data_IF_639944891607
#
_entry.id   IF_639944891607
#
_cell.length_a   1.000
_cell.length_b   1.000
_cell.length_c   1.000
_cell.angle_alpha   90.00
_cell.angle_beta   90.00
_cell.angle_gamma   90.00
#
_symmetry.space_group_name_H-M   'P 1'
#
loop_
_entity.id
_entity.type
_entity.pdbx_description
1 polymer ?
#
# COMPACT_ATOMS: atom_id res chain seq x y z
N UNK A 1 -19.37 -14.90 6.49
CA UNK A 1 -18.52 -13.77 6.51
C UNK A 1 -17.46 -13.57 5.14
N UNK A 2 -17.31 -13.16 4.23
CA UNK A 2 -16.01 -12.54 3.56
C UNK A 2 -15.32 -12.20 3.97
N UNK A 3 -13.86 -12.99 4.53
CA UNK A 3 -12.80 -12.62 4.87
C UNK A 3 -12.05 -11.87 3.51
N UNK A 4 -11.96 -10.37 4.02
CA UNK A 4 -11.00 -9.71 2.64
C UNK A 4 -9.75 -9.84 3.43
N UNK A 5 -8.80 -9.90 2.40
CA UNK A 5 -7.54 -9.99 2.03
C UNK A 5 -7.13 -8.20 2.13
N UNK A 6 -6.28 -7.89 2.98
CA UNK A 6 -5.30 -6.62 3.13
C UNK A 6 -4.28 -6.16 2.97
N UNK A 7 -3.68 -5.30 1.86
CA UNK A 7 -2.39 -5.31 1.53
C UNK A 7 -1.90 -4.26 1.19
N UNK A 8 -1.50 -3.69 1.91
CA UNK A 8 -0.42 -2.31 2.22
C UNK A 8 0.41 -2.06 0.45
N UNK A 9 0.30 -1.03 0.13
CA UNK A 9 0.97 -0.16 -1.15
C UNK A 9 2.00 1.13 -0.75
N UNK A 10 3.10 1.01 -0.65
CA UNK A 10 3.72 2.37 -0.36
C UNK A 10 4.63 2.86 -1.91
N UNK A 11 4.42 1.97 -2.91
CA UNK A 11 5.14 2.70 -3.98
C UNK A 11 6.35 1.63 -4.52
N UNK A 12 6.81 1.04 -3.21
CA UNK A 12 7.88 -0.22 -3.23
C UNK A 12 7.83 -1.00 -4.23
N UNK A 13 8.84 -1.99 -4.84
CA UNK A 13 9.00 -3.18 -5.36
C UNK A 13 8.45 -4.14 -4.14
N UNK A 14 8.53 -4.59 -3.03
CA UNK A 14 8.16 -5.26 -2.41
C UNK A 14 6.33 -5.56 -1.82
N UNK A 15 5.80 -3.89 -1.69
CA UNK A 15 4.39 -3.56 -1.89
C UNK A 15 3.80 -4.45 -3.50
N UNK A 16 4.14 -4.10 -4.47
CA UNK A 16 3.97 -4.78 -5.66
C UNK A 16 4.43 -6.24 -5.89
N UNK A 17 5.38 -7.27 -5.09
CA UNK A 17 5.11 -8.43 -4.79
C UNK A 17 4.25 -8.90 -3.88
N UNK A 18 3.91 -8.04 -2.40
CA UNK A 18 3.11 -8.57 -1.37
C UNK A 18 1.33 -8.47 -2.46
N UNK A 19 1.43 -7.21 -3.54
CA UNK A 19 0.48 -6.93 -4.04
C UNK A 19 -0.46 -8.58 -4.70
N UNK A 20 0.64 -9.04 -5.69
CA UNK A 20 0.53 -9.76 -6.48
C UNK A 20 0.05 -10.94 -5.76
N UNK A 21 1.09 -11.41 -4.38
CA UNK A 21 0.45 -12.90 -3.66
C UNK A 21 -0.95 -12.64 -3.24
N UNK A 22 -1.42 -11.47 -2.62
CA UNK A 22 -2.69 -11.11 -2.19
C UNK A 22 -3.88 -11.70 -3.53
N UNK A 23 -3.41 -11.28 -4.26
CA UNK A 23 -4.45 -11.48 -5.69
C UNK A 23 -5.09 -13.06 -6.09
N UNK A 24 -3.40 -13.51 -5.98
CA UNK A 24 -2.94 -15.08 -6.16
C UNK A 24 -3.85 -16.07 -4.73
N UNK A 25 -3.45 -15.21 -4.00
CA UNK A 25 -4.37 -15.86 -2.74
C UNK A 25 -5.97 -15.99 -2.39
N UNK A 26 -6.54 -14.87 -2.98
CA UNK A 26 -7.74 -14.65 -3.28
C UNK A 26 -8.31 -14.84 -4.01
N UNK A 27 -8.04 -15.19 -5.83
CA UNK A 27 -8.67 -16.10 -6.24
C UNK A 27 -8.35 -17.97 -5.67
N UNK A 28 -7.79 -18.32 -4.87
CA UNK A 28 -7.23 -19.53 -4.34
C UNK A 28 -8.67 -19.48 -3.15
N UNK A 29 -8.92 -18.77 -2.59
CA UNK A 29 -9.92 -18.84 -1.27
C UNK A 29 -11.39 -18.10 -1.82
N UNK A 30 -11.92 -17.52 -3.28
CA UNK A 30 -13.07 -16.59 -2.91
C UNK A 30 -13.05 -15.51 -2.23
N UNK A 31 -11.81 -15.07 -2.03
CA UNK A 31 -12.02 -13.47 -1.05
C UNK A 31 -11.58 -12.40 -2.20
N UNK A 32 -12.09 -11.35 -1.28
CA UNK A 32 -11.55 -9.92 -2.20
C UNK A 32 -10.54 -9.28 -1.20
N UNK A 33 -9.44 -9.06 -2.55
CA UNK A 33 -8.57 -7.67 -1.73
C UNK A 33 -9.02 -6.62 -1.84
N UNK A 34 -8.20 -5.71 -0.60
CA UNK A 34 -8.40 -4.36 -0.50
C UNK A 34 -6.73 -3.72 -0.46
N UNK A 35 -6.65 -3.35 -1.23
CA UNK A 35 -5.62 -2.55 -1.22
C UNK A 35 -5.35 -1.24 -0.61
N UNK A 36 -4.43 -1.02 0.23
CA UNK A 36 -4.74 0.37 1.06
C UNK A 36 -3.12 1.29 0.75
N UNK A 37 -3.38 2.28 0.17
CA UNK A 37 -2.43 3.09 -0.09
C UNK A 37 -1.64 3.88 1.05
N UNK A 38 -0.80 3.75 1.27
CA UNK A 38 0.06 4.49 2.24
C UNK A 38 0.66 5.99 1.46
N UNK A 39 0.61 6.74 1.86
CA UNK A 39 1.02 8.29 1.38
C UNK A 39 1.35 9.24 2.86
N UNK A 40 1.87 9.94 2.47
CA UNK A 40 2.63 11.02 3.21
C UNK A 40 2.82 12.21 3.02
N UNK A 41 2.07 13.16 3.53
CA UNK A 41 1.72 14.62 3.65
C UNK A 41 3.12 15.37 3.39
N UNK A 42 4.31 14.91 3.49
CA UNK A 42 5.97 15.33 3.51
C UNK A 42 6.06 15.70 2.08
N UNK A 43 5.82 16.69 1.99
CA UNK A 43 6.25 17.31 0.86
C UNK A 43 6.94 19.13 1.34
N UNK A 44 6.96 19.34 2.03
CA UNK A 44 6.98 20.76 2.68
C UNK A 44 7.78 20.47 3.58
N UNK A 45 9.05 19.54 3.78
CA UNK A 45 10.38 19.53 4.76
C UNK A 45 11.49 20.39 4.19
N UNK A 46 10.91 20.96 3.19
CA UNK A 46 12.22 22.02 2.63
C UNK A 46 12.17 23.45 2.98
N UNK A 47 11.52 23.94 4.29
CA UNK A 47 11.52 24.88 5.28
C UNK A 47 12.92 24.51 6.57
N UNK A 48 13.54 23.62 6.06
CA UNK A 48 14.84 23.36 6.31
C UNK A 48 15.70 24.30 6.18
N UNK A 49 15.37 24.92 4.69
CA UNK A 49 15.86 26.83 4.21
C UNK A 49 15.85 27.89 4.98
N UNK A 50 16.76 27.91 6.18
CA UNK A 50 15.98 29.31 7.17
C UNK A 50 15.80 30.68 6.73
N UNK A 51 14.87 30.83 7.19
CA UNK A 51 14.43 32.54 7.59
C UNK A 51 15.78 33.34 6.84
N UNK A 52 15.44 34.10 6.23
CA UNK A 52 16.08 35.36 5.12
C UNK A 52 14.91 36.33 6.13
#
# INVERSE_FOLDING_TARGET
MSTDIVVGIDGSRNAGVAFRWALDEAELRGARVRAVLVWSYMGEGDSILGVG
#
